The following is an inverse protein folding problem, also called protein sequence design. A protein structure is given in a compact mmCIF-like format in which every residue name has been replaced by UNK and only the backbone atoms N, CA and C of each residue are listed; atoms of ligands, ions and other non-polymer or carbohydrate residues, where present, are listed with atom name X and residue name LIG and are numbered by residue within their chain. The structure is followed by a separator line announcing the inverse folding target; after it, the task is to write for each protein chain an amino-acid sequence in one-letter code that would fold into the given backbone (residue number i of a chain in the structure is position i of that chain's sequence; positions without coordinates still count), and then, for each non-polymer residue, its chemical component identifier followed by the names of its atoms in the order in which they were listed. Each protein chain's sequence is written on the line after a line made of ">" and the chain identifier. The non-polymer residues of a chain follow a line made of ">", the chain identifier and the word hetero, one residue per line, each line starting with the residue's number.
data_IF_294149791952
#
_entry.id   IF_294149791952
#
_cell.length_a   1.000
_cell.length_b   1.000
_cell.length_c   1.000
_cell.angle_alpha   90.00
_cell.angle_beta   90.00
_cell.angle_gamma   90.00
#
_symmetry.space_group_name_H-M   'P 1'
#
loop_
_entity.id
_entity.type
_entity.pdbx_description
1 polymer ?
#
# COMPACT_ATOMS: atom_id res chain seq x y z
N UNK A 1 19.36 2.21 -12.25
CA UNK A 1 18.88 1.28 -13.32
C UNK A 1 19.62 0.21 -14.00
N UNK A 2 19.32 -0.86 -14.32
CA UNK A 2 20.20 -1.68 -14.27
C UNK A 2 20.45 -1.23 -16.00
N UNK A 3 21.06 -1.11 -16.88
CA UNK A 3 21.24 -0.68 -18.06
C UNK A 3 21.72 -1.81 -19.28
N UNK A 4 21.31 -3.37 -18.05
CA UNK A 4 21.17 -4.30 -19.09
C UNK A 4 19.90 -4.92 -19.31
N UNK A 5 18.85 -4.42 -18.72
CA UNK A 5 17.20 -5.48 -18.71
C UNK A 5 16.90 -4.48 -19.89
N UNK A 6 16.85 -5.18 -20.95
CA UNK A 6 16.14 -4.98 -22.32
C UNK A 6 15.17 -5.00 -22.31
N UNK A 7 14.20 -5.68 -21.35
CA UNK A 7 12.98 -5.70 -21.02
C UNK A 7 11.86 -4.78 -20.66
N UNK A 8 10.45 -4.47 -20.96
CA UNK A 8 9.93 -3.43 -19.76
C UNK A 8 9.55 -4.30 -19.19
N UNK A 9 9.13 -3.93 -17.63
CA UNK A 9 8.19 -4.83 -16.42
C UNK A 9 6.72 -4.42 -16.77
N UNK A 10 7.06 -4.36 -18.19
CA UNK A 10 4.88 -4.30 -17.99
C UNK A 10 4.63 -2.72 -17.95
N UNK A 11 3.44 -2.87 -18.00
CA UNK A 11 2.18 -1.88 -17.52
C UNK A 11 1.48 -1.40 -16.08
N UNK A 12 1.96 -0.52 -15.57
CA UNK A 12 1.44 -0.56 -14.30
C UNK A 12 1.84 -0.90 -13.04
N UNK A 13 3.15 -0.43 -12.45
CA UNK A 13 3.84 -1.42 -11.72
C UNK A 13 3.40 -1.01 -10.17
N UNK A 14 2.02 -2.01 -9.37
CA UNK A 14 1.14 -1.57 -8.65
C UNK A 14 1.59 -1.63 -7.13
N UNK A 15 2.91 -2.83 -7.02
CA UNK A 15 3.40 -3.19 -5.58
C UNK A 15 5.08 -4.04 -5.77
N UNK A 16 5.75 -3.52 -4.85
CA UNK A 16 7.49 -4.14 -4.81
C UNK A 16 7.68 -4.44 -3.64
N UNK A 17 7.92 -5.66 -3.60
CA UNK A 17 8.66 -6.36 -2.16
C UNK A 17 9.74 -7.24 -2.47
N UNK A 18 10.76 -7.45 -1.27
CA UNK A 18 11.82 -7.97 -1.27
C UNK A 18 11.13 -9.26 -0.41
N UNK A 19 11.41 -10.55 -0.89
CA UNK A 19 11.60 -11.87 -0.13
C UNK A 19 12.18 -12.69 -0.27
N UNK A 20 12.98 -12.99 0.68
CA UNK A 20 14.15 -14.18 0.80
C UNK A 20 15.44 -13.54 -0.26
N UNK A 21 15.89 -13.65 -1.36
CA UNK A 21 16.98 -13.74 -2.64
C UNK A 21 15.85 -12.94 -3.46
N UNK A 22 15.04 -12.78 -3.68
CA UNK A 22 13.91 -12.44 -4.69
C UNK A 22 13.12 -11.34 -4.82
N UNK A 23 12.76 -10.37 -5.55
CA UNK A 23 12.82 -9.27 -5.60
C UNK A 23 10.79 -9.48 -6.23
N UNK A 24 9.65 -9.56 -5.77
CA UNK A 24 8.52 -9.17 -6.48
C UNK A 24 7.99 -7.94 -6.66
N UNK A 25 7.25 -7.73 -8.33
CA UNK A 25 7.08 -6.56 -8.65
C UNK A 25 5.09 -7.16 -9.05
N UNK A 26 4.25 -6.41 -8.96
CA UNK A 26 3.05 -6.45 -8.91
C UNK A 26 2.77 -5.68 -10.47
N UNK A 27 2.67 -6.56 -11.56
CA UNK A 27 2.28 -5.41 -12.71
C UNK A 27 0.38 -5.33 -13.00
N UNK A 28 0.28 -4.67 -12.44
CA UNK A 28 -1.40 -4.70 -12.56
C UNK A 28 -2.04 -4.48 -13.61
N UNK A 29 -1.74 -3.98 -14.89
CA UNK A 29 -2.58 -3.75 -16.38
C UNK A 29 -2.03 -4.98 -17.32
N UNK A 30 -0.79 -5.82 -16.68
CA UNK A 30 -0.43 -6.69 -17.95
C UNK A 30 0.02 -7.93 -16.61
N UNK A 31 -1.30 -8.15 -15.97
CA UNK A 31 -1.77 -9.17 -15.18
C UNK A 31 -0.83 -10.15 -14.78
N UNK A 32 0.43 -9.71 -14.28
CA UNK A 32 1.47 -10.76 -13.65
C UNK A 32 1.86 -10.53 -12.31
N UNK A 33 2.54 -11.31 -11.79
CA UNK A 33 3.87 -10.73 -11.15
C UNK A 33 5.07 -10.95 -11.27
N UNK A 34 5.72 -9.95 -12.02
CA UNK A 34 7.35 -10.41 -12.18
C UNK A 34 8.13 -10.83 -11.31
N UNK A 35 8.93 -11.76 -11.37
CA UNK A 35 9.57 -12.45 -10.20
C UNK A 35 11.30 -12.09 -10.84
N UNK A 36 12.30 -11.34 -9.96
CA UNK A 36 13.65 -11.25 -10.10
C UNK A 36 14.60 -11.78 -9.15
N UNK A 37 16.07 -11.88 -9.29
CA UNK A 37 16.91 -11.89 -8.41
C UNK A 37 16.95 -10.56 -7.79
N UNK A 38 17.23 -10.50 -6.60
CA UNK A 38 17.62 -9.25 -6.14
C UNK A 38 18.39 -8.83 -6.27
N UNK A 39 19.57 -9.00 -6.07
CA UNK A 39 20.89 -8.39 -6.71
C UNK A 39 21.32 -7.90 -7.71
N UNK A 40 20.52 -8.41 -9.05
CA UNK A 40 20.84 -8.62 -10.39
C UNK A 40 19.91 -7.85 -10.82
N UNK A 41 18.54 -7.84 -10.76
CA UNK A 41 17.54 -7.85 -11.08
C UNK A 41 16.89 -8.58 -12.90
N UNK A 42 17.63 -9.95 -12.66
CA UNK A 42 17.53 -10.49 -13.52
C UNK A 42 15.79 -11.14 -13.53
N UNK A 43 15.30 -11.66 -14.51
CA UNK A 43 14.03 -12.55 -14.59
C UNK A 43 14.28 -13.73 -14.06
N UNK A 44 13.67 -13.95 -13.14
CA UNK A 44 13.21 -15.41 -12.97
C UNK A 44 12.00 -16.33 -13.43
N UNK A 45 10.92 -15.80 -12.97
CA UNK A 45 9.61 -15.97 -13.61
C UNK A 45 8.76 -14.86 -13.80
N UNK A 46 7.72 -15.11 -14.27
CA UNK A 46 6.48 -14.61 -14.09
C UNK A 46 5.12 -15.56 -13.85
N UNK A 47 4.33 -14.49 -12.86
CA UNK A 47 3.32 -15.62 -12.02
C UNK A 47 1.85 -14.91 -12.87
N UNK A 48 1.14 -15.70 -13.75
CA UNK A 48 0.25 -14.87 -13.90
C UNK A 48 -1.05 -14.51 -12.43
N UNK A 49 -1.75 -12.92 -12.87
CA UNK A 49 -2.75 -12.74 -11.84
C UNK A 49 -3.25 -11.31 -12.35
N UNK A 50 -4.49 -11.66 -12.84
CA UNK A 50 -5.26 -10.79 -13.16
C UNK A 50 -5.22 -9.14 -12.58
N UNK A 51 -5.13 -8.33 -12.94
CA UNK A 51 -5.51 -7.56 -12.08
C UNK A 51 -4.53 -7.08 -10.53
N UNK A 52 -3.52 -7.79 -10.49
CA UNK A 52 -3.18 -7.96 -9.11
C UNK A 52 -2.72 -6.75 -8.57
N UNK A 53 -2.62 -6.42 -7.17
CA UNK A 53 -2.93 -4.95 -6.37
C UNK A 53 -1.82 -4.62 -5.21
N UNK A 54 -2.00 -6.21 -4.35
CA UNK A 54 -0.79 -6.12 -3.39
C UNK A 54 -0.15 -7.18 -3.23
N UNK A 55 1.11 -7.49 -2.34
CA UNK A 55 1.49 -8.47 -2.25
C UNK A 55 2.20 -8.71 -0.58
N UNK A 56 2.19 -9.37 0.07
CA UNK A 56 2.87 -9.73 1.30
C UNK A 56 2.96 -11.38 1.85
N UNK A 57 3.85 -11.75 2.82
CA UNK A 57 4.79 -12.49 2.79
C UNK A 57 4.59 -13.41 3.98
N UNK A 58 4.45 -14.23 4.19
CA UNK A 58 4.92 -14.78 5.61
C UNK A 58 5.17 -16.86 5.03
N UNK A 59 5.91 -17.02 6.22
CA UNK A 59 6.43 -19.11 5.83
C UNK A 59 6.39 -19.39 4.59
N UNK A 60 7.47 -18.88 3.86
CA UNK A 60 7.61 -19.14 2.33
C UNK A 60 6.52 -19.11 1.78
N UNK A 61 5.47 -18.54 1.82
CA UNK A 61 4.26 -18.26 0.66
C UNK A 61 4.03 -16.40 0.66
N UNK A 62 3.74 -16.24 -0.44
CA UNK A 62 3.36 -15.17 -0.82
C UNK A 62 2.06 -14.92 -0.80
N UNK A 63 1.38 -13.72 -0.98
CA UNK A 63 -0.24 -13.90 -0.83
C UNK A 63 -0.87 -12.48 -1.18
N UNK A 64 -1.14 -12.54 -2.80
CA UNK A 64 -1.20 -11.26 -3.01
C UNK A 64 -2.87 -10.91 -3.66
N UNK A 65 -3.24 -10.03 -3.40
CA UNK A 65 -4.68 -9.71 -3.96
C UNK A 65 -4.63 -9.34 -5.32
N UNK A 66 -6.05 -9.81 -5.79
CA UNK A 66 -6.55 -9.25 -7.25
C UNK A 66 -8.08 -8.64 -7.48
N UNK A 67 -8.40 -7.80 -8.28
CA UNK A 67 -9.62 -7.23 -8.41
C UNK A 67 -10.20 -8.45 -9.57
N UNK A 68 -9.65 -9.82 -9.66
CA UNK A 68 -10.67 -10.34 -10.70
C UNK A 68 -11.48 -10.02 -11.71
N UNK A 69 -11.00 -8.81 -11.99
CA UNK A 69 -12.00 -8.26 -13.03
C UNK A 69 -11.03 -7.06 -13.59
N UNK A 70 -11.72 -6.25 -14.60
CA UNK A 70 -10.94 -4.82 -15.24
C UNK A 70 -11.50 -3.71 -14.15
N UNK A 71 -10.10 -3.03 -14.09
CA UNK A 71 -10.11 -1.51 -13.64
C UNK A 71 -11.00 -0.70 -14.19
N UNK A 72 -12.51 -0.22 -14.04
CA UNK A 72 -13.18 -0.17 -14.85
C UNK A 72 -14.26 0.49 -13.71
N UNK A 73 -14.98 1.56 -14.08
CA UNK A 73 -16.27 1.75 -12.86
C UNK A 73 -17.26 0.90 -12.96
N UNK A 74 -18.15 0.15 -12.61
CA UNK A 74 -18.87 -0.64 -12.90
C UNK A 74 -19.00 -1.11 -11.49
N UNK A 75 -20.80 -0.88 -11.41
CA UNK A 75 -21.50 -1.15 -9.92
C UNK A 75 -21.54 -2.98 -9.91
N UNK A 76 -21.14 -3.39 -11.19
CA UNK A 76 -21.38 -4.77 -11.00
C UNK A 76 -20.14 -5.86 -11.31
N UNK A 77 -19.05 -4.93 -10.76
CA UNK A 77 -17.41 -5.60 -10.70
C UNK A 77 -17.70 -7.25 -9.85
N UNK A 78 -16.89 -7.87 -10.36
CA UNK A 78 -17.22 -9.03 -9.32
C UNK A 78 -16.26 -8.86 -7.93
N UNK A 79 -16.22 -9.79 -6.96
CA UNK A 79 -15.41 -10.08 -5.95
C UNK A 79 -14.33 -10.53 -6.33
N UNK A 80 -13.50 -9.88 -5.63
CA UNK A 80 -12.40 -9.97 -5.59
C UNK A 80 -11.56 -11.55 -5.21
N UNK A 81 -10.11 -11.41 -5.10
CA UNK A 81 -9.63 -13.00 -4.67
C UNK A 81 -7.84 -12.38 -3.80
N UNK A 82 -8.08 -13.49 -3.08
CA UNK A 82 -6.11 -13.20 -2.56
C UNK A 82 -6.05 -14.35 -3.15
N UNK A 83 -4.90 -14.79 -3.61
CA UNK A 83 -4.36 -15.79 -4.32
C UNK A 83 -2.95 -16.23 -3.20
N UNK A 84 -2.71 -17.64 -2.74
CA UNK A 84 -1.66 -18.24 -2.17
C UNK A 84 -0.77 -18.80 -3.10
N UNK A 85 0.70 -18.06 -3.12
CA UNK A 85 1.93 -18.69 -3.75
C UNK A 85 3.16 -19.31 -2.98
N UNK A 86 3.33 -20.36 -3.56
CA UNK A 86 4.62 -21.26 -3.15
C UNK A 86 5.96 -19.86 -3.75
N UNK A 87 6.65 -19.52 -2.50
CA UNK A 87 7.78 -18.57 -3.11
C UNK A 87 9.49 -19.75 -3.71
N UNK A 88 9.23 -20.97 -3.03
CA UNK A 88 10.11 -22.08 -4.17
C UNK A 88 9.77 -22.57 -5.43
N UNK A 89 8.32 -22.83 -5.42
CA UNK A 89 7.87 -22.97 -7.10
C UNK A 89 7.77 -22.26 -7.96
N UNK A 90 6.95 -20.64 -7.36
CA UNK A 90 6.78 -19.87 -7.69
C UNK A 90 5.15 -19.96 -8.50
N UNK A 91 3.87 -20.55 -8.29
CA UNK A 91 2.87 -21.08 -8.17
C UNK A 91 2.08 -20.86 -7.76
N UNK A 92 0.63 -20.36 -7.93
CA UNK A 92 -0.46 -20.20 -7.59
C UNK A 92 -1.15 -21.79 -6.32
N UNK A 93 -0.92 -21.74 -5.53
CA UNK A 93 -1.31 -22.96 -5.40
C UNK A 93 -3.18 -23.05 -4.23
N UNK A 94 -3.42 -22.05 -3.93
CA UNK A 94 -4.64 -21.52 -3.37
C UNK A 94 -5.05 -20.44 -3.75
N UNK A 95 -6.54 -20.33 -4.00
CA UNK A 95 -7.40 -19.10 -3.78
C UNK A 95 -8.44 -18.50 -3.32
N UNK A 96 -9.16 -17.38 -2.50
CA UNK A 96 -9.93 -17.66 -1.97
C UNK A 96 -10.54 -16.16 -1.82
N UNK A 97 -12.06 -15.74 -2.54
CA UNK A 97 -12.90 -14.48 -2.41
C UNK A 97 -12.66 -13.61 -1.30
N UNK A 98 -13.30 -12.56 -1.78
CA UNK A 98 -12.83 -11.69 -0.80
C UNK A 98 -13.82 -10.77 -0.63
N UNK A 99 -14.00 -9.41 -0.54
CA UNK A 99 -14.72 -8.24 -0.77
C UNK A 99 -14.14 -7.33 -1.90
N UNK A 100 -14.92 -6.82 -2.26
CA UNK A 100 -15.23 -5.76 -3.77
C UNK A 100 -13.44 -5.01 -3.81
N UNK A 101 -12.76 -5.58 -4.74
CA UNK A 101 -11.47 -4.64 -5.18
C UNK A 101 -10.87 -4.67 -4.03
N UNK A 102 -10.18 -5.51 -3.61
CA UNK A 102 -9.22 -5.48 -2.37
C UNK A 102 -8.33 -4.88 -2.77
N UNK A 103 -7.74 -3.81 -2.07
CA UNK A 103 -6.24 -3.18 -1.94
C UNK A 103 -4.96 -4.01 -1.35
N UNK A 104 -4.67 -3.10 -0.07
CA UNK A 104 -3.50 -3.76 0.48
C UNK A 104 -4.17 -4.89 1.52
N UNK A 105 -2.95 -5.54 1.85
CA UNK A 105 -2.97 -6.96 2.83
C UNK A 105 -1.65 -6.31 4.04
N UNK A 106 -2.26 -7.40 4.94
CA UNK A 106 -1.11 -7.32 5.95
C UNK A 106 -1.26 -8.87 7.09
N UNK A 107 -0.44 -9.25 7.51
CA UNK A 107 -0.45 -10.62 8.25
C UNK A 107 -0.30 -10.72 9.80
N UNK A 108 -1.12 -10.60 10.77
CA UNK A 108 -0.74 -10.86 11.80
C UNK A 108 -1.38 -12.30 12.42
N UNK A 109 0.40 -13.18 13.27
CA UNK A 109 -0.45 -14.04 13.64
C UNK A 109 -0.41 -15.33 12.43
N UNK A 110 -1.48 -15.79 12.61
CA UNK A 110 -2.17 -16.88 11.35
C UNK A 110 -3.58 -16.71 10.47
N UNK A 111 -3.49 -15.07 10.73
CA UNK A 111 -4.48 -14.37 10.16
C UNK A 111 -4.02 -13.18 9.01
N UNK A 112 -4.26 -13.07 7.75
CA UNK A 112 -4.22 -12.71 6.58
C UNK A 112 -5.73 -11.39 6.54
N UNK A 113 -5.68 -10.13 6.79
CA UNK A 113 -6.29 -8.80 6.51
C UNK A 113 -6.19 -8.54 5.08
N UNK A 114 -7.35 -7.98 4.89
CA UNK A 114 -7.64 -7.29 3.32
C UNK A 114 -8.63 -6.59 3.25
N UNK A 115 -7.89 -5.15 3.12
CA UNK A 115 -8.76 -4.10 2.88
C UNK A 115 -9.83 -3.97 1.62
N UNK A 116 -10.82 -4.02 1.34
CA UNK A 116 -11.71 -3.60 0.43
C UNK A 116 -11.91 -2.68 0.68
N UNK A 117 -11.71 -2.09 -0.84
CA UNK A 117 -12.06 -0.87 -1.30
C UNK A 117 -13.36 -0.97 -2.23
N UNK A 118 -13.77 -1.77 -3.06
CA UNK A 118 -15.13 -1.50 -4.22
C UNK A 118 -14.69 0.60 -4.92
N UNK A 119 -13.54 0.38 -5.32
CA UNK A 119 -13.37 1.94 -5.32
C UNK A 119 -13.65 2.37 -6.70
N UNK A 120 -14.08 1.05 -7.54
CA UNK A 120 -14.62 1.69 -8.94
C UNK A 120 -16.24 0.97 -9.27
N UNK A 121 -16.61 0.49 -7.91
CA UNK A 121 -18.31 0.12 -7.93
C UNK A 121 -19.08 1.61 -7.71
N UNK A 122 -18.25 2.86 -7.71
CA UNK A 122 -19.32 4.13 -7.20
C UNK A 122 -21.17 4.03 -7.95
N UNK A 123 -21.90 3.89 -6.98
CA UNK A 123 -21.17 4.26 -5.36
C UNK A 123 -22.04 3.59 -4.23
N UNK A 124 -21.75 2.12 -4.68
CA UNK A 124 -21.61 0.91 -3.47
C UNK A 124 -20.17 0.81 -3.31
N UNK A 125 -19.20 1.11 -2.91
CA UNK A 125 -18.31 0.75 -2.04
C UNK A 125 -18.15 -0.50 -1.60
N UNK A 126 -16.92 -0.78 -1.35
CA UNK A 126 -16.81 -1.63 -0.30
C UNK A 126 -16.30 -1.45 1.15
N UNK A 127 -16.80 -1.89 2.29
CA UNK A 127 -16.21 -0.91 3.79
C UNK A 127 -15.72 -1.82 4.56
N UNK A 128 -15.43 -3.38 4.18
CA UNK A 128 -15.11 -3.99 5.05
C UNK A 128 -13.28 -4.76 4.85
N UNK A 129 -12.94 -5.50 5.88
CA UNK A 129 -11.83 -5.86 6.15
C UNK A 129 -11.63 -7.22 6.22
N UNK A 130 -11.85 -7.74 5.17
CA UNK A 130 -11.55 -9.49 5.02
C UNK A 130 -10.60 -10.30 5.70
N UNK A 131 -10.60 -11.11 6.98
CA UNK A 131 -10.27 -11.97 7.54
C UNK A 131 -9.87 -12.99 7.31
N UNK A 132 -9.08 -13.88 6.65
CA UNK A 132 -8.54 -15.17 6.08
C UNK A 132 -7.53 -15.87 7.31
N UNK A 133 -8.37 -17.38 7.69
CA UNK A 133 -7.39 -17.83 8.40
C UNK A 133 -5.81 -18.68 7.20
N UNK A 134 -4.89 -18.41 7.41
CA UNK A 134 -3.88 -18.76 6.68
C UNK A 134 -3.69 -20.62 6.29
N UNK A 135 -4.13 -21.26 7.44
CA UNK A 135 -4.01 -22.81 7.91
C UNK A 135 -5.18 -23.22 6.91
N UNK A 136 -6.14 -22.62 6.96
CA UNK A 136 -7.26 -23.28 5.86
C UNK A 136 -7.42 -22.83 4.84
N UNK A 137 -6.86 -21.39 4.55
CA UNK A 137 -7.01 -20.70 3.60
C UNK A 137 -8.60 -20.20 3.04
N UNK A 138 -9.08 -19.67 4.22
CA UNK A 138 -10.94 -19.43 3.72
C UNK A 138 -11.10 -18.13 4.75
N UNK A 139 -11.93 -17.07 4.02
CA UNK A 139 -12.22 -16.48 4.64
C UNK A 139 -13.58 -16.52 6.25
N UNK A 140 -13.13 -16.41 7.31
CA UNK A 140 -13.46 -16.37 8.31
C UNK A 140 -14.63 -15.42 9.08
N UNK A 141 -14.45 -13.91 8.20
CA UNK A 141 -14.85 -12.87 8.66
C UNK A 141 -14.92 -11.75 8.02
N UNK A 142 -15.43 -10.63 8.19
CA UNK A 142 -15.70 -9.66 7.58
C UNK A 142 -15.85 -8.08 9.05
N UNK A 143 -14.80 -7.54 8.95
CA UNK A 143 -14.70 -6.58 9.74
C UNK A 143 -15.31 -5.13 9.29
N UNK A 144 -16.40 -4.97 9.42
CA UNK A 144 -17.09 -3.59 9.08
C UNK A 144 -16.72 -2.19 9.50
N UNK A 145 -15.50 -1.63 8.99
CA UNK A 145 -14.76 -0.43 9.10
C UNK A 145 -15.46 1.04 8.46
N UNK A 146 -15.27 1.57 7.21
CA UNK A 146 -15.61 2.68 6.86
C UNK A 146 -15.40 2.25 4.80
N UNK A 147 -16.07 3.20 4.15
CA UNK A 147 -16.23 3.17 2.55
C UNK A 147 -14.76 2.99 2.14
N UNK A 148 -14.58 2.45 0.75
CA UNK A 148 -13.30 2.42 0.30
C UNK A 148 -12.30 2.08 0.89
N UNK A 149 -11.82 1.50 1.27
CA UNK A 149 -10.66 1.49 2.24
C UNK A 149 -9.35 1.13 1.19
N UNK A 150 -7.80 1.59 1.98
CA UNK A 150 -6.87 1.10 0.70
C UNK A 150 -5.89 0.62 1.43
N UNK A 151 -5.27 1.51 2.30
CA UNK A 151 -3.99 0.92 2.97
C UNK A 151 -4.19 0.28 4.62
N UNK A 152 -3.29 -1.18 4.67
CA UNK A 152 -3.83 -1.73 5.95
C UNK A 152 -1.92 -1.93 6.27
N UNK A 153 -1.61 -1.90 7.26
CA UNK A 153 -0.50 -2.07 7.64
C UNK A 153 -0.57 -2.07 9.56
N UNK A 154 0.04 -3.13 10.05
CA UNK A 154 0.45 -3.40 11.23
C UNK A 154 1.41 -2.91 12.33
N UNK A 155 0.79 -2.23 13.19
CA UNK A 155 2.28 -2.08 14.48
C UNK A 155 3.03 -3.19 14.88
N UNK A 156 3.36 -2.66 16.11
CA UNK A 156 4.66 -4.21 16.50
C UNK A 156 3.47 -4.71 17.56
N UNK A 157 2.41 -4.06 18.25
CA UNK A 157 2.01 -4.86 19.18
C UNK A 157 0.72 -5.75 17.77
N UNK A 158 0.43 -5.48 16.52
CA UNK A 158 -0.49 -6.48 15.99
C UNK A 158 -1.75 -5.65 15.58
N UNK A 159 -1.78 -4.59 16.31
CA UNK A 159 -2.75 -3.47 15.98
C UNK A 159 -3.03 -2.99 14.61
N UNK A 160 -4.23 -3.34 13.49
CA UNK A 160 -3.71 -2.75 12.41
C UNK A 160 -4.08 -1.21 12.10
N UNK A 161 -3.26 -0.77 11.38
CA UNK A 161 -4.03 0.69 11.21
C UNK A 161 -4.52 0.58 9.49
N UNK A 162 -5.69 1.28 9.19
CA UNK A 162 -6.42 1.35 8.08
C UNK A 162 -6.90 2.26 7.60
N UNK A 163 -6.93 3.19 6.08
CA UNK A 163 -7.20 3.92 5.98
C UNK A 163 -8.37 3.54 4.85
N UNK A 164 -9.14 4.88 5.50
CA UNK A 164 -10.53 5.13 3.57
C UNK A 164 -10.17 6.01 2.92
N UNK A 165 -10.52 5.90 2.43
CA UNK A 165 -10.78 7.52 1.19
C UNK A 165 -11.67 7.84 1.09
N UNK A 166 -12.98 7.56 1.77
CA UNK A 166 -14.15 8.15 2.03
C UNK A 166 -14.74 7.68 0.48
N UNK A 167 -16.01 8.58 0.49
CA UNK A 167 -16.69 8.70 -0.68
C UNK A 167 -16.43 9.87 -1.95
N UNK A 168 -14.93 10.65 -1.06
CA UNK A 168 -15.35 11.95 -2.09
C UNK A 168 -15.93 13.06 -2.08
N UNK A 169 -17.06 12.84 -1.24
CA UNK A 169 -18.21 14.14 -1.36
C UNK A 169 -18.77 14.32 0.43
N UNK A 170 -19.23 13.36 0.80
CA UNK A 170 -20.14 13.50 2.08
C UNK A 170 -18.82 12.73 3.07
N UNK A 171 -18.09 11.85 2.80
CA UNK A 171 -17.97 11.11 3.81
C UNK A 171 -16.57 10.60 3.65
N UNK A 172 -15.16 11.89 4.41
CA UNK A 172 -13.95 11.99 4.14
C UNK A 172 -13.56 10.77 4.26
N UNK A 173 -12.26 11.08 4.28
CA UNK A 173 -11.16 10.27 4.15
C UNK A 173 -10.78 9.95 5.54
N UNK A 174 -10.10 9.08 5.79
CA UNK A 174 -9.70 8.84 7.50
C UNK A 174 -8.73 7.63 7.61
N UNK A 175 -8.42 7.60 8.66
CA UNK A 175 -7.52 6.75 9.49
C UNK A 175 -7.80 5.96 10.63
N UNK A 176 -8.13 4.45 10.95
CA UNK A 176 -8.85 3.56 11.74
C UNK A 176 -7.21 2.82 12.40
N UNK A 177 -7.71 2.38 13.62
CA UNK A 177 -7.36 1.52 14.46
C UNK A 177 -8.15 0.04 14.28
N UNK A 178 -7.52 -1.24 14.34
CA UNK A 178 -8.44 -2.09 14.48
C UNK A 178 -7.42 -3.23 15.41
N UNK A 179 -8.50 -3.42 16.82
CA UNK A 179 -7.54 -5.08 17.63
C UNK A 179 -7.52 -5.91 16.92
N UNK A 180 -6.16 -6.40 16.48
CA UNK A 180 -6.55 -8.02 15.56
C UNK A 180 -6.54 -9.13 16.29
N UNK A 181 -6.93 -8.92 17.92
CA UNK A 181 -7.54 -10.40 18.58
C UNK A 181 -8.79 -10.19 18.64
N UNK A 182 -9.24 -8.64 18.70
CA UNK A 182 -10.82 -8.95 18.98
C UNK A 182 -11.53 -7.95 17.80
N UNK A 183 -11.30 -7.85 16.84
CA UNK A 183 -11.44 -7.63 15.23
C UNK A 183 -12.30 -6.45 15.42
N UNK A 184 -12.13 -5.61 16.59
CA UNK A 184 -12.80 -4.39 17.16
C UNK A 184 -12.03 -3.08 16.36
N UNK A 185 -12.72 -2.20 15.71
CA UNK A 185 -12.06 -0.80 16.19
C UNK A 185 -11.69 -0.02 17.45
N UNK A 186 -10.63 -0.04 17.34
CA UNK A 186 -10.66 0.74 18.72
C UNK A 186 -10.29 2.27 18.66
N UNK A 187 -9.85 2.76 17.47
CA UNK A 187 -9.73 4.28 17.33
C UNK A 187 -10.25 4.62 15.77
N UNK A 188 -10.61 5.92 15.70
CA UNK A 188 -10.41 6.53 14.84
C UNK A 188 -10.16 8.08 14.88
N UNK A 189 -9.14 7.96 13.67
CA UNK A 189 -8.27 9.73 14.26
C UNK A 189 -9.03 11.04 13.65
N UNK A 190 -10.02 11.10 12.79
CA UNK A 190 -10.44 11.92 12.37
C UNK A 190 -9.29 13.19 11.32
N UNK A 191 -8.51 12.06 11.05
CA UNK A 191 -7.52 12.61 10.08
C UNK A 191 -7.71 12.02 8.80
N UNK A 192 -7.50 12.78 7.93
CA UNK A 192 -7.43 11.96 6.29
C UNK A 192 -5.84 11.66 5.79
N UNK A 193 -5.42 10.64 5.82
CA UNK A 193 -4.29 9.85 5.26
C UNK A 193 -4.40 9.46 4.22
N UNK A 194 -4.06 9.86 3.22
CA UNK A 194 -3.52 8.85 1.72
C UNK A 194 -2.87 7.95 1.67
N UNK A 195 -1.67 7.97 2.25
CA UNK A 195 -0.41 6.86 2.64
C UNK A 195 -0.05 6.82 3.70
N UNK A 196 0.65 5.96 4.77
CA UNK A 196 1.53 6.21 5.73
C UNK A 196 2.50 4.91 5.32
N UNK A 197 3.43 4.96 6.29
CA UNK A 197 4.27 3.61 6.67
C UNK A 197 4.76 3.38 8.47
N UNK A 198 5.40 2.82 9.15
CA UNK A 198 5.21 2.10 10.53
C UNK A 198 6.99 1.76 10.44
N UNK A 199 7.16 2.27 11.07
CA UNK A 199 8.71 1.77 11.49
C UNK A 199 8.66 2.22 13.21
N UNK A 200 9.52 1.11 14.02
CA UNK A 200 10.02 1.61 15.43
C UNK A 200 8.70 2.59 16.24
N UNK A 201 7.78 1.94 16.09
CA UNK A 201 6.29 2.40 17.02
C UNK A 201 5.71 3.85 16.33
N UNK A 202 6.33 4.35 15.22
CA UNK A 202 5.92 5.65 14.14
C UNK A 202 5.21 5.52 13.57
N UNK A 203 4.08 5.73 13.26
CA UNK A 203 3.39 5.83 11.53
C UNK A 203 3.99 7.35 11.12
N UNK A 204 4.76 7.37 9.88
CA UNK A 204 4.59 8.23 9.43
C UNK A 204 3.51 8.28 7.88
N UNK A 205 2.90 9.62 7.97
CA UNK A 205 2.32 9.89 6.68
C UNK A 205 2.15 10.78 5.99
N UNK A 206 1.13 10.78 5.02
CA UNK A 206 0.71 12.46 4.22
C UNK A 206 -0.45 12.27 3.75
N UNK A 207 -1.03 13.43 3.78
CA UNK A 207 -2.48 13.84 3.25
C UNK A 207 -2.30 14.73 2.39
N UNK A 208 -3.48 14.36 0.82
CA UNK A 208 -3.46 15.13 0.02
C UNK A 208 -4.57 14.86 -0.77
N UNK A 209 -5.89 16.19 -0.05
CA UNK A 209 -6.87 15.91 0.15
C UNK A 209 -7.23 17.44 -0.65
N UNK A 210 -8.71 16.65 -2.05
CA UNK A 210 -8.83 17.62 -2.64
C UNK A 210 -10.36 18.29 -1.76
N UNK A 211 -10.34 19.74 -2.27
CA UNK A 211 -11.41 20.35 -1.33
C UNK A 211 -12.22 21.04 -2.79
N UNK A 212 -13.55 20.33 -3.04
CA UNK A 212 -14.34 20.60 -3.45
C UNK A 212 -15.28 21.79 -3.82
N UNK A 213 -15.26 22.92 -2.59
CA UNK A 213 -15.69 23.95 -2.61
C UNK A 213 -14.56 24.87 -3.06
N UNK A 214 -12.91 25.04 -2.78
CA UNK A 214 -11.84 25.72 -3.35
C UNK A 214 -11.22 25.22 -4.63
N UNK A 215 -11.35 23.94 -4.78
CA UNK A 215 -11.03 23.61 -5.91
C UNK A 215 -9.48 23.07 -5.85
N UNK A 216 -9.10 23.02 -4.56
CA UNK A 216 -7.47 23.00 -4.29
C UNK A 216 -6.95 21.96 -3.53
N UNK A 217 -6.01 21.59 -3.13
CA UNK A 217 -5.43 20.22 -3.05
C UNK A 217 -4.65 20.64 -1.38
N UNK A 218 -5.32 20.16 0.22
CA UNK A 218 -4.58 20.47 0.70
C UNK A 218 -3.95 19.34 1.36
N UNK A 219 -2.33 19.29 1.64
CA UNK A 219 -1.26 19.09 2.03
C UNK A 219 -1.01 18.92 3.19
N UNK A 220 -1.15 17.51 3.97
CA UNK A 220 -0.36 17.27 5.47
C UNK A 220 0.61 16.15 5.83
N UNK A 221 1.50 16.42 6.68
CA UNK A 221 2.67 15.50 6.89
C UNK A 221 2.27 15.33 8.68
N UNK A 222 2.50 13.99 8.84
CA UNK A 222 3.07 14.13 10.33
C UNK A 222 2.89 12.72 10.94
N UNK A 223 3.28 12.43 12.06
CA UNK A 223 3.73 11.56 12.96
C UNK A 223 2.36 10.97 13.72
N UNK A 224 2.56 9.51 13.65
CA UNK A 224 1.72 9.38 14.93
C UNK A 224 2.32 7.89 16.03
N UNK A 225 2.83 8.09 17.43
CA UNK A 225 2.77 7.42 17.74
C UNK A 225 1.93 5.87 17.97
N UNK A 226 2.47 5.00 17.67
CA UNK A 226 1.46 3.78 16.87
C UNK A 226 1.18 3.06 19.06
N UNK A 227 2.18 3.21 19.50
CA UNK A 227 1.88 2.68 21.11
C UNK A 227 0.21 3.68 21.86
N UNK A 228 1.05 4.69 22.05
CA UNK A 228 -0.14 5.96 22.68
C UNK A 228 -1.01 6.45 21.49
N UNK A 229 -1.07 5.90 20.17
CA UNK A 229 -2.25 6.11 19.48
C UNK A 229 -2.26 7.56 19.00
N UNK A 230 -1.20 8.64 19.50
CA UNK A 230 -1.73 10.15 19.56
C UNK A 230 -0.57 11.00 18.34
N UNK A 231 -1.02 11.53 17.94
CA UNK A 231 -0.34 12.49 16.55
C UNK A 231 0.51 13.47 17.58
N UNK A 232 2.13 12.98 17.20
CA UNK A 232 3.17 13.03 17.88
C UNK A 232 4.00 14.58 17.32
N UNK A 233 3.65 14.38 16.36
CA UNK A 233 4.24 15.64 15.06
C UNK A 233 3.40 15.76 13.83
N UNK A 234 3.44 17.18 13.33
CA UNK A 234 2.37 17.64 12.40
C UNK A 234 3.72 18.20 11.33
N UNK A 235 4.78 17.98 11.71
CA UNK A 235 5.73 18.59 10.27
C UNK A 235 7.05 17.73 10.65
N UNK A 236 6.35 16.50 9.56
CA UNK A 236 7.04 15.60 9.52
C UNK A 236 8.47 16.31 8.85
N UNK A 237 8.43 17.07 7.39
CA UNK A 237 9.70 17.58 7.44
C UNK A 237 9.96 19.22 7.87
N UNK A 238 10.80 19.60 8.31
CA UNK A 238 10.95 20.68 9.12
C UNK A 238 11.98 21.77 7.71
N UNK A 239 12.34 20.86 6.25
CA UNK A 239 12.98 21.63 5.27
C UNK A 239 11.52 22.60 4.62
N UNK A 240 11.86 23.93 4.04
CA UNK A 240 11.16 24.34 3.07
C UNK A 240 11.04 23.63 1.83
N UNK A 241 11.98 22.62 0.99
CA UNK A 241 11.97 21.92 -0.27
C UNK A 241 10.34 21.24 0.14
N UNK A 242 10.22 20.63 1.40
CA UNK A 242 8.83 19.76 1.29
C UNK A 242 7.72 20.68 0.30
N UNK A 243 7.62 21.99 0.26
CA UNK A 243 6.31 22.83 -0.89
C UNK A 243 6.94 22.21 -2.17
N UNK A 244 7.82 22.49 -2.41
CA UNK A 244 8.42 21.92 -4.22
C UNK A 244 7.22 20.14 -4.35
N UNK A 245 7.09 19.44 -3.17
CA UNK A 245 6.58 18.58 -3.72
C UNK A 245 5.29 18.62 -4.10
N UNK A 246 4.68 18.49 -5.59
CA UNK A 246 3.49 18.98 -5.83
C UNK A 246 2.29 17.77 -5.89
N UNK A 247 2.47 16.67 -6.03
CA UNK A 247 1.41 15.81 -5.58
C UNK A 247 2.05 14.17 -4.71
N UNK A 248 2.46 14.67 -3.55
CA UNK A 248 2.75 13.04 -2.75
C UNK A 248 2.39 12.00 -2.92
N UNK A 249 2.83 10.54 -3.37
CA UNK A 249 2.22 9.80 -3.24
C UNK A 249 2.76 8.02 -2.88
N UNK A 250 3.88 7.96 -2.86
CA UNK A 250 4.58 7.07 -2.34
C UNK A 250 5.34 7.33 -0.74
N UNK A 251 5.50 6.89 0.03
CA UNK A 251 5.50 7.28 1.98
C UNK A 251 6.23 5.90 1.68
N UNK A 252 7.95 6.27 2.47
CA UNK A 252 8.86 5.19 3.39
C UNK A 252 9.97 5.65 3.86
N UNK A 253 10.25 4.91 4.88
CA UNK A 253 10.78 5.43 5.98
C UNK A 253 12.31 4.02 6.41
N UNK A 254 13.78 4.00 6.03
CA UNK A 254 13.98 2.93 5.92
C UNK A 254 14.05 2.69 7.00
N UNK A 255 14.22 1.07 7.88
CA UNK A 255 14.19 0.62 9.00
C UNK A 255 15.59 0.81 9.61
N UNK A 256 16.84 1.35 8.82
CA UNK A 256 18.18 1.13 9.15
C UNK A 256 18.83 2.62 9.70
N UNK A 257 18.63 3.10 8.59
CA UNK A 257 18.96 4.56 8.62
C UNK A 257 17.73 6.09 8.87
N UNK A 258 16.88 5.22 8.64
CA UNK A 258 15.72 6.29 9.62
C UNK A 258 15.65 7.71 8.84
N UNK A 259 15.88 7.29 7.33
CA UNK A 259 15.61 8.22 6.19
C UNK A 259 14.29 8.13 5.77
N UNK A 260 13.86 9.10 5.42
CA UNK A 260 12.55 9.31 4.88
C UNK A 260 12.47 9.39 3.81
N UNK A 261 11.37 9.09 3.05
CA UNK A 261 11.36 8.87 1.27
C UNK A 261 9.70 9.15 1.04
N UNK A 262 9.95 10.26 0.20
CA UNK A 262 8.64 11.12 -0.08
C UNK A 262 8.99 10.92 -1.65
N UNK A 263 7.31 10.57 -2.63
CA UNK A 263 7.41 10.80 -3.92
C UNK A 263 6.73 11.69 -4.73
N UNK A 264 7.34 12.41 -5.29
CA UNK A 264 6.08 13.42 -6.49
C UNK A 264 6.01 13.01 -7.63
N UNK A 265 4.55 12.38 -7.69
CA UNK A 265 4.47 11.84 -8.97
C UNK A 265 3.44 13.53 -10.20
N UNK A 266 3.65 15.02 -9.66
CA UNK A 266 3.68 15.54 -10.57
C UNK A 266 2.29 15.79 -10.95
N UNK A 267 2.16 15.65 -12.19
CA UNK A 267 0.87 15.71 -12.77
C UNK A 267 0.40 14.31 -13.72
N UNK A 268 1.35 13.56 -12.50
CA UNK A 268 0.63 11.89 -13.41
C UNK A 268 1.01 11.49 -14.78
N UNK A 269 1.56 12.39 -15.69
CA UNK A 269 2.18 12.64 -17.03
C UNK A 269 3.48 11.96 -17.25
N UNK A 270 4.18 12.83 -16.73
CA UNK A 270 5.53 13.23 -16.55
C UNK A 270 6.49 12.38 -15.62
N UNK A 271 7.60 12.11 -15.71
CA UNK A 271 8.79 11.60 -14.76
C UNK A 271 8.63 12.10 -13.71
N UNK A 272 8.13 11.32 -12.86
CA UNK A 272 8.01 11.67 -11.13
C UNK A 272 9.48 12.14 -10.62
N UNK A 273 9.40 12.33 -9.07
CA UNK A 273 10.74 12.36 -8.04
C UNK A 273 10.42 11.80 -6.79
N UNK A 274 11.71 11.31 -6.37
CA UNK A 274 11.82 10.79 -4.79
C UNK A 274 12.62 12.09 -4.15
N UNK A 275 12.15 12.25 -3.31
CA UNK A 275 12.96 12.99 -2.09
C UNK A 275 13.22 12.52 -1.08
N UNK A 276 14.06 12.69 -0.82
CA UNK A 276 15.06 12.38 0.67
C UNK A 276 15.16 13.01 1.45
N UNK A 277 15.00 13.16 3.46
CA UNK A 277 14.62 13.49 4.02
C UNK A 277 15.92 12.91 5.14
N UNK A 278 16.43 13.16 6.27
CA UNK A 278 17.32 12.49 7.21
C UNK A 278 15.91 12.57 8.28
N UNK A 279 16.54 11.63 9.56
CA UNK A 279 15.71 11.05 10.61
C UNK A 279 15.33 12.94 11.44
N UNK A 280 15.93 13.95 10.92
CA UNK A 280 15.54 15.17 11.54
C UNK A 280 14.52 15.94 10.66
N UNK A 281 14.38 15.26 9.22
CA UNK A 281 13.51 16.01 8.43
C UNK A 281 14.28 16.82 7.58
N UNK A 282 15.62 16.97 7.23
CA UNK A 282 16.26 18.08 6.90
C UNK A 282 16.63 16.87 5.35
N UNK A 283 16.74 17.81 4.54
CA UNK A 283 16.41 17.64 2.96
C UNK A 283 18.17 17.23 2.77
N UNK A 284 18.20 15.61 2.12
CA UNK A 284 19.23 15.30 1.60
C UNK A 284 19.47 15.42 0.22
N UNK A 285 18.56 14.96 -0.58
CA UNK A 285 18.89 15.35 -1.92
C UNK A 285 17.56 14.62 -2.60
N UNK A 286 17.36 15.07 -3.98
CA UNK A 286 16.48 14.83 -5.08
C UNK A 286 16.57 13.88 -6.38
N UNK A 287 15.69 12.68 -6.67
CA UNK A 287 16.26 12.46 -7.87
C UNK A 287 14.79 12.07 -9.17
N UNK A 288 15.06 12.17 -10.31
CA UNK A 288 14.49 11.84 -11.20
C UNK A 288 14.23 10.17 -11.04
N UNK A 289 12.61 10.17 -11.30
CA UNK A 289 12.42 8.71 -11.65
C UNK A 289 11.83 8.21 -12.61
N UNK A 290 10.48 6.85 -12.89
CA UNK A 290 9.91 6.97 -14.01
C UNK A 290 8.72 7.85 -13.90
N UNK A 291 7.60 7.69 -14.23
CA UNK A 291 6.13 8.33 -14.10
C UNK A 291 5.66 6.99 -13.23
N UNK A 292 4.96 7.94 -12.34
CA UNK A 292 3.96 7.75 -11.08
C UNK A 292 4.77 6.79 -10.27
N UNK A 293 5.79 7.56 -9.30
CA UNK A 293 6.58 6.48 -8.35
C UNK A 293 6.20 6.12 -7.19
N UNK A 294 5.18 4.88 -6.50
CA UNK A 294 4.62 4.62 -5.49
C UNK A 294 5.56 4.10 -4.60
N UNK A 295 6.17 3.01 -4.81
CA UNK A 295 6.72 2.03 -3.82
C UNK A 295 7.68 1.65 -3.57
N UNK A 296 8.33 1.41 -2.77
CA UNK A 296 9.75 1.65 -2.10
C UNK A 296 10.04 -0.23 -1.51
N UNK A 297 11.48 -0.78 -2.23
CA UNK A 297 12.10 -2.02 -1.55
C UNK A 297 13.58 -1.81 -1.08
N UNK A 298 13.74 -1.61 0.09
CA UNK A 298 15.24 -1.42 0.45
C UNK A 298 15.93 -3.00 0.68
N UNK A 299 16.96 -2.61 0.12
CA UNK A 299 17.98 -4.27 -0.18
C UNK A 299 19.30 -3.37 0.39
N UNK A 300 19.15 -4.66 1.33
CA UNK A 300 20.63 -3.87 2.34
C UNK A 300 22.00 -4.98 2.30
N UNK A 301 23.06 -4.52 1.79
CA UNK A 301 24.11 -5.51 1.56
C UNK A 301 24.96 -6.72 2.82
#
# INVERSE_FOLDING_TARGET
>A
ANPTMVKELGDVGNDIKVYGNKLYAVINVSNFIEVMELKTAKHIATIPLENGRYINFANGKAYATSYAGPVTIDPKAPLGKVVEIDTLTLKITREVTVGYQPDELEIVDNNLYVANSGGYRVPQYDKTVSVIDLKTFKETEKIDVEVNLHRIKKDSDGDLYVTSRGDYYSIPSNLYVIDSKTHKIKKKFNLPVSNFTIVDNKLYYYSNEFNYTTFEYTKSYGIIDTKTEEIINTNLVNDPVIKNIETPYGIAVNPVTKDLYITDVGNYVSKGYVYCFDKNGAFKWKTETGNIPAHFAFVYK
#
